data_IF_964950145656
#
_entry.id   IF_964950145656
#
_cell.length_a   1.000
_cell.length_b   1.000
_cell.length_c   1.000
_cell.angle_alpha   90.00
_cell.angle_beta   90.00
_cell.angle_gamma   90.00
#
_symmetry.space_group_name_H-M   'P 1'
#
loop_
_entity.id
_entity.type
_entity.pdbx_description
1 polymer ?
#
# COMPACT_ATOMS: atom_id res chain seq x y z
N UNK A 1 -0.37 7.81 3.38
CA UNK A 1 -1.05 8.86 3.07
C UNK A 1 -1.73 9.92 3.55
N UNK A 2 -2.50 9.89 5.02
CA UNK A 2 -3.06 11.07 5.36
C UNK A 2 -1.48 12.47 5.39
N UNK A 3 -0.58 12.08 5.61
CA UNK A 3 0.47 13.33 5.55
C UNK A 3 0.72 13.83 4.20
N UNK A 4 0.85 12.80 3.35
CA UNK A 4 0.63 13.71 1.74
C UNK A 4 -0.49 14.64 1.29
N UNK A 5 -2.14 13.75 1.89
CA UNK A 5 -3.06 14.54 2.18
C UNK A 5 -3.01 16.11 2.26
N UNK A 6 -2.25 15.86 3.70
CA UNK A 6 -2.08 17.26 4.30
C UNK A 6 -1.11 18.52 3.70
N UNK A 7 0.08 17.62 2.84
CA UNK A 7 0.91 17.97 2.22
C UNK A 7 0.14 18.99 0.92
N UNK A 8 -0.77 18.09 -0.02
CA UNK A 8 -1.66 19.07 -0.96
C UNK A 8 -2.27 20.04 -0.29
N UNK A 9 -3.03 20.20 0.80
CA UNK A 9 -3.82 20.69 1.46
C UNK A 9 -2.95 22.31 2.13
N UNK A 10 -2.34 22.26 2.62
CA UNK A 10 -0.83 23.10 2.88
C UNK A 10 -0.42 23.40 1.86
N UNK A 11 -0.12 23.32 0.63
CA UNK A 11 0.62 23.82 -0.43
C UNK A 11 0.24 25.14 -1.14
N UNK A 12 1.30 26.12 -1.00
CA UNK A 12 0.70 27.10 -1.01
C UNK A 12 0.72 27.89 -2.69
N UNK A 13 1.65 27.27 -3.55
CA UNK A 13 1.05 27.79 -4.99
C UNK A 13 0.48 26.64 -5.94
N UNK A 14 0.06 26.91 -6.79
CA UNK A 14 -0.02 25.45 -7.93
C UNK A 14 0.66 24.58 -8.37
N UNK A 15 1.63 25.06 -8.57
CA UNK A 15 2.98 23.92 -8.49
C UNK A 15 2.96 23.09 -7.34
N UNK A 16 3.29 23.35 -6.18
CA UNK A 16 3.25 22.49 -5.16
C UNK A 16 2.16 21.97 -4.98
N UNK A 17 0.51 22.28 -5.14
CA UNK A 17 -0.58 21.59 -5.41
C UNK A 17 -0.69 20.20 -6.02
N UNK A 18 0.04 20.65 -7.08
CA UNK A 18 -0.06 19.72 -8.25
C UNK A 18 0.73 18.63 -7.98
N UNK A 19 2.29 19.35 -7.50
CA UNK A 19 3.18 17.96 -7.19
C UNK A 19 2.93 16.68 -6.09
N UNK A 20 2.32 17.44 -4.74
CA UNK A 20 1.67 16.92 -3.85
C UNK A 20 0.51 16.06 -4.36
N UNK A 21 -0.84 16.47 -5.18
CA UNK A 21 -1.44 15.22 -5.84
C UNK A 21 -0.94 14.21 -6.35
N UNK A 22 0.33 14.39 -7.09
CA UNK A 22 0.76 13.40 -7.57
C UNK A 22 1.55 12.39 -6.28
N UNK A 23 1.79 12.63 -5.54
CA UNK A 23 2.83 11.72 -4.49
C UNK A 23 0.88 11.40 -3.89
N UNK A 24 0.25 12.22 -3.55
CA UNK A 24 -0.92 11.59 -2.87
C UNK A 24 -1.71 10.37 -3.42
N UNK A 25 -1.50 10.23 -5.08
CA UNK A 25 -1.25 9.06 -5.92
C UNK A 25 -0.88 8.10 -5.70
N UNK A 26 0.43 8.83 -5.82
CA UNK A 26 1.54 7.39 -5.22
C UNK A 26 1.32 6.73 -4.14
N UNK A 27 1.12 7.50 -3.26
CA UNK A 27 0.60 6.54 -2.05
C UNK A 27 -0.80 5.73 -1.99
N UNK A 28 -1.56 6.28 -2.84
CA UNK A 28 -2.81 5.92 -2.51
C UNK A 28 -2.25 4.66 -3.44
N UNK A 29 -2.18 4.48 -4.48
CA UNK A 29 -1.54 3.38 -5.76
C UNK A 29 -1.05 2.06 -4.61
N UNK A 30 -0.13 2.88 -4.40
CA UNK A 30 0.69 1.75 -3.30
C UNK A 30 0.11 1.10 -1.96
N UNK A 31 -1.10 1.93 -1.72
CA UNK A 31 -1.26 1.21 -0.16
C UNK A 31 -2.48 0.46 -0.70
N UNK A 32 -3.16 0.65 -1.40
CA UNK A 32 -4.27 -0.19 -2.24
C UNK A 32 -3.71 -1.91 -2.93
N UNK A 33 -2.57 -1.16 -3.82
CA UNK A 33 -2.31 -2.79 -4.29
C UNK A 33 -1.58 -3.20 -3.24
N UNK A 34 -1.51 -2.73 -2.13
CA UNK A 34 0.08 -3.55 -0.96
C UNK A 34 -1.54 -4.46 -0.03
N UNK A 35 -2.17 -3.84 0.40
CA UNK A 35 -3.58 -4.71 0.79
C UNK A 35 -4.43 -5.60 0.09
N UNK A 36 -4.12 -5.10 -1.20
CA UNK A 36 -4.47 -6.49 -2.15
C UNK A 36 -3.82 -7.75 -2.48
N UNK A 37 -2.43 -7.13 -2.49
CA UNK A 37 -1.31 -8.42 -2.56
C UNK A 37 -0.89 -9.17 -1.56
N UNK A 38 -0.71 -8.64 -0.10
CA UNK A 38 -1.28 -9.17 0.95
C UNK A 38 -2.41 -10.44 1.19
N UNK A 39 -3.46 -9.28 0.82
CA UNK A 39 -4.92 -10.17 1.38
C UNK A 39 -4.68 -11.63 -0.18
N UNK A 40 -4.57 -11.01 -1.43
CA UNK A 40 -4.37 -12.07 -2.07
C UNK A 40 -3.89 -13.20 -1.54
N UNK A 41 -2.32 -13.11 -1.31
CA UNK A 41 -1.29 -13.97 -0.87
C UNK A 41 -2.02 -15.31 0.12
N UNK A 42 -2.40 -14.47 0.93
CA UNK A 42 -3.22 -15.15 2.93
C UNK A 42 -4.68 -15.88 2.05
N UNK A 43 -4.96 -15.90 0.65
CA UNK A 43 -6.46 -16.74 0.09
C UNK A 43 -6.01 -17.41 -0.94
N UNK A 44 -5.06 -16.83 -2.22
CA UNK A 44 -4.58 -17.81 -3.54
C UNK A 44 -3.40 -17.29 -3.59
N UNK A 45 -2.11 -17.87 -3.15
CA UNK A 45 -0.62 -17.33 -2.88
C UNK A 45 -0.59 -17.63 -4.34
N UNK A 46 -1.06 -18.35 -5.13
CA UNK A 46 -0.40 -18.75 -6.51
C UNK A 46 -1.32 -17.86 -7.84
N UNK A 47 -1.88 -17.14 -7.20
CA UNK A 47 -2.78 -16.27 -8.47
C UNK A 47 -1.53 -15.50 -9.52
N UNK A 48 -1.97 -15.27 -10.74
CA UNK A 48 -1.09 -14.49 -11.64
C UNK A 48 -1.05 -13.11 -10.91
N UNK A 49 -1.79 -13.05 -10.72
CA UNK A 49 -1.59 -11.32 -9.91
C UNK A 49 -0.29 -11.50 -9.23
N UNK A 50 -0.17 -12.16 -8.42
CA UNK A 50 0.81 -12.12 -7.16
C UNK A 50 2.46 -12.57 -8.63
N UNK A 51 2.20 -13.46 -9.06
CA UNK A 51 3.36 -13.72 -9.96
C UNK A 51 4.10 -12.48 -10.87
N UNK A 52 2.80 -11.79 -11.33
CA UNK A 52 3.12 -10.61 -12.45
C UNK A 52 3.87 -9.74 -11.41
N UNK A 53 3.36 -9.21 -9.95
CA UNK A 53 3.80 -8.25 -9.01
C UNK A 53 5.64 -8.96 -8.83
N UNK A 54 5.51 -10.48 -8.33
CA UNK A 54 7.08 -11.19 -8.01
C UNK A 54 7.89 -10.74 -9.67
N UNK A 55 7.68 -10.16 -10.52
CA UNK A 55 8.66 -10.18 -11.72
C UNK A 55 8.57 -8.74 -12.01
N UNK A 56 7.91 -7.79 -11.45
CA UNK A 56 7.70 -6.43 -11.82
C UNK A 56 9.07 -6.03 -10.82
N UNK A 57 9.05 -6.58 -9.22
CA UNK A 57 10.50 -6.44 -8.50
C UNK A 57 11.99 -6.68 -9.04
N UNK A 58 11.67 -7.37 -10.25
CA UNK A 58 13.13 -7.42 -11.08
C UNK A 58 13.70 -5.97 -11.55
N UNK A 59 12.77 -5.42 -11.55
CA UNK A 59 13.26 -3.91 -12.72
C UNK A 59 12.77 -2.58 -12.08
N UNK A 60 11.88 -2.79 -10.55
CA UNK A 60 11.21 -1.92 -9.98
C UNK A 60 9.47 -2.16 -10.64
N UNK A 61 9.04 -1.89 -9.06
CA UNK A 61 7.31 -2.14 -8.94
C UNK A 61 7.04 -0.35 -9.24
N UNK A 62 6.17 -0.31 -10.30
CA UNK A 62 5.54 0.69 -10.84
C UNK A 62 4.34 0.49 -10.32
N UNK A 63 3.45 2.12 -10.62
CA UNK A 63 2.19 2.20 -10.24
C UNK A 63 1.28 1.49 -11.07
N UNK A 64 1.20 0.96 -11.79
CA UNK A 64 0.53 0.01 -13.18
C UNK A 64 0.85 -1.77 -12.51
N UNK A 65 1.97 -1.59 -11.87
CA UNK A 65 2.40 -3.12 -10.99
C UNK A 65 0.99 -3.49 -10.15
N UNK A 66 1.02 -2.29 -9.20
CA UNK A 66 0.24 -2.05 -8.00
C UNK A 66 -1.24 -1.92 -8.56
N UNK A 67 -1.79 -1.48 -9.48
CA UNK A 67 -3.02 -1.40 -10.10
C UNK A 67 -3.82 -2.60 -10.63
N UNK A 68 -2.45 -3.69 -11.28
CA UNK A 68 -2.39 -5.04 -11.91
C UNK A 68 -2.60 -5.89 -10.86
N UNK A 69 -2.43 -6.19 -9.61
CA UNK A 69 -2.60 -6.88 -8.17
C UNK A 69 -3.78 -6.67 -7.62
N UNK A 70 -4.53 -5.14 -7.84
CA UNK A 70 -5.51 -4.66 -7.08
C UNK A 70 -6.49 -5.20 -7.90
N UNK A 71 -6.38 -5.31 -9.27
CA UNK A 71 -7.33 -5.70 -10.13
C UNK A 71 -7.50 -7.37 -9.96
N UNK A 72 -6.36 -8.00 -9.92
CA UNK A 72 -6.59 -9.15 -9.97
C UNK A 72 -6.87 -9.65 -7.94
N UNK A 73 -6.86 -9.03 -6.97
CA UNK A 73 -7.43 -9.31 -6.22
C UNK A 73 -8.93 -8.91 -5.67
N UNK A 74 -9.39 -7.94 -6.63
CA UNK A 74 -10.59 -7.16 -6.56
C UNK A 74 -11.38 -8.26 -7.18
N UNK A 75 -11.19 -8.61 -8.29
CA UNK A 75 -11.64 -9.70 -8.85
C UNK A 75 -11.96 -11.51 -8.07
N UNK A 76 -10.88 -11.23 -7.71
CA UNK A 76 -10.83 -12.76 -6.41
C UNK A 76 -12.11 -12.67 -5.69
N UNK A 77 -11.93 -11.19 -4.88
CA UNK A 77 -13.03 -10.83 -4.19
C UNK A 77 -14.43 -10.52 -4.58
N UNK A 78 -14.82 -10.95 -5.14
CA UNK A 78 -16.18 -11.50 -5.46
C UNK A 78 -16.68 -12.88 -5.25
N UNK A 79 -15.88 -13.98 -5.20
CA UNK A 79 -16.05 -15.05 -5.08
C UNK A 79 -15.42 -15.67 -3.77
N UNK A 80 -14.74 -14.92 -2.59
CA UNK A 80 -14.00 -15.22 -1.30
C UNK A 80 -14.85 -14.76 -0.29
N UNK A 81 -15.87 -15.72 0.45
CA UNK A 81 -16.38 -14.97 1.72
C UNK A 81 -15.00 -14.17 2.48
N UNK A 82 -15.38 -13.30 3.29
CA UNK A 82 -14.39 -11.92 4.60
C UNK A 82 -13.10 -11.91 3.57
N UNK A 83 -13.38 -11.34 2.01
CA UNK A 83 -12.51 -10.82 1.39
C UNK A 83 -12.64 -9.31 2.57
N UNK A 84 -11.56 -8.63 2.24
CA UNK A 84 -11.22 -7.28 2.61
C UNK A 84 -12.21 -6.45 2.45
N UNK A 85 -13.48 -5.78 2.91
CA UNK A 85 -14.77 -5.25 2.69
C UNK A 85 -14.07 -4.27 2.00
N UNK A 86 -14.84 -3.90 0.91
CA UNK A 86 -15.15 -3.13 0.29
C UNK A 86 -14.29 -2.90 -1.42
N UNK A 87 -13.27 -4.01 -1.17
CA UNK A 87 -12.69 -5.11 -2.45
C UNK A 87 -13.11 -5.04 -3.37
N UNK A 88 -14.32 -5.95 -3.14
CA UNK A 88 -15.18 -6.73 -4.80
C UNK A 88 -15.97 -5.54 -5.23
N UNK A 89 -16.13 -4.49 -4.14
CA UNK A 89 -16.46 -2.86 -4.74
C UNK A 89 -15.73 -2.68 -6.28
N UNK A 90 -14.30 -2.63 -5.61
CA UNK A 90 -13.69 -1.92 -6.86
C UNK A 90 -13.44 -3.02 -8.14
N UNK A 91 -13.66 -3.88 -8.32
CA UNK A 91 -14.39 -4.98 -9.45
C UNK A 91 -15.27 -4.82 -10.34
N UNK A 92 -16.41 -4.75 -9.19
CA UNK A 92 -17.80 -3.87 -9.98
C UNK A 92 -17.40 -2.54 -10.61
N UNK A 93 -17.23 -1.54 -9.72
CA UNK A 93 -16.65 -0.19 -10.52
C UNK A 93 -15.79 -0.67 -11.23
N UNK A 94 -14.41 -1.32 -11.76
CA UNK A 94 -13.73 -1.54 -12.56
C UNK A 94 -13.67 -1.15 -14.33
N UNK A 95 -15.13 -1.72 -14.73
CA UNK A 95 -15.83 -0.74 -16.01
C UNK A 95 -15.56 0.37 -15.96
N UNK A 96 -15.14 1.02 -16.55
CA UNK A 96 -15.19 3.05 -16.73
C UNK A 96 -13.90 3.53 -16.23
N UNK A 97 -14.28 4.95 -16.94
CA UNK A 97 -13.25 5.85 -17.05
C UNK A 97 -14.06 6.90 -15.14
N UNK A 98 -14.65 6.45 -14.62
CA UNK A 98 -14.68 6.86 -13.41
C UNK A 98 -14.56 5.97 -12.43
N UNK A 99 -13.69 4.40 -12.64
CA UNK A 99 -13.91 3.72 -11.41
C UNK A 99 -12.28 3.61 -10.55
N UNK A 100 -12.13 3.28 -9.80
CA UNK A 100 -10.89 3.63 -8.82
C UNK A 100 -9.79 3.30 -9.62
N UNK A 101 -9.69 2.29 -10.71
CA UNK A 101 -8.55 2.08 -11.42
C UNK A 101 -8.77 2.55 -12.19
N UNK A 102 -9.84 3.08 -12.84
CA UNK A 102 -9.70 4.20 -14.63
C UNK A 102 -9.39 5.54 -13.96
N UNK A 103 -9.43 6.07 -12.40
CA UNK A 103 -9.09 7.32 -11.76
C UNK A 103 -7.77 7.11 -11.42
N UNK A 104 -7.25 6.33 -10.82
CA UNK A 104 -5.99 6.13 -10.89
C UNK A 104 -4.93 5.88 -11.70
N UNK A 105 -5.87 5.36 -12.85
CA UNK A 105 -4.50 5.10 -14.39
C UNK A 105 -4.46 6.29 -15.00
N UNK A 106 -5.35 7.62 -14.99
CA UNK A 106 -5.31 8.89 -15.01
C UNK A 106 -4.44 9.73 -14.58
N UNK A 107 -4.20 9.95 -13.08
CA UNK A 107 -3.59 10.02 -12.18
C UNK A 107 -1.87 9.48 -12.49
N UNK A 108 -1.91 8.08 -12.75
CA UNK A 108 -0.73 7.45 -13.66
C UNK A 108 0.40 8.13 -15.00
N UNK A 109 -0.72 8.19 -16.04
CA UNK A 109 -0.55 9.06 -16.69
C UNK A 109 -0.29 10.45 -16.74
N UNK A 110 -0.88 11.35 -16.24
CA UNK A 110 -0.44 12.41 -15.35
C UNK A 110 1.30 12.48 -14.93
N UNK A 111 1.71 11.26 -14.04
CA UNK A 111 2.56 11.07 -13.39
C UNK A 111 4.19 10.77 -14.44
N UNK A 112 3.47 10.17 -15.22
CA UNK A 112 4.06 10.12 -16.53
C UNK A 112 4.71 11.26 -17.37
N UNK A 113 3.77 11.96 -17.47
CA UNK A 113 4.15 13.38 -18.62
C UNK A 113 4.91 13.95 -17.61
N UNK A 114 4.59 14.49 -16.14
CA UNK A 114 5.30 14.98 -15.57
C UNK A 114 7.45 14.02 -15.37
N UNK A 115 7.36 12.90 -15.44
CA UNK A 115 8.37 12.43 -15.32
C UNK A 115 9.03 12.43 -17.22
N UNK A 116 8.52 12.11 -17.65
CA UNK A 116 9.26 12.66 -19.09
C UNK A 116 9.04 13.94 -19.36
N UNK A 117 9.33 15.16 -18.59
CA UNK A 117 9.81 16.38 -18.51
C UNK A 117 8.63 17.32 -19.23
N UNK A 118 7.36 16.79 -19.54
CA UNK A 118 6.09 17.65 -19.44
C UNK A 118 5.28 17.97 -18.25
N UNK A 119 5.77 18.49 -17.22
CA UNK A 119 5.56 19.07 -16.05
C UNK A 119 5.00 20.09 -16.42
N UNK A 120 4.30 21.02 -15.55
CA UNK A 120 3.78 22.58 -15.76
C UNK A 120 5.04 23.35 -15.50
N UNK A 121 4.80 24.32 -16.61
CA UNK A 121 6.49 25.29 -16.64
C UNK A 121 5.72 26.85 -15.90
N UNK A 122 4.59 26.77 -15.69
CA UNK A 122 4.17 28.13 -14.76
C UNK A 122 2.68 27.60 -13.64
N UNK A 123 2.79 28.46 -12.68
CA UNK A 123 1.09 28.30 -12.05
C UNK A 123 -0.17 28.45 -13.06
N UNK A 124 -0.37 29.34 -13.72
CA UNK A 124 -1.77 28.82 -14.62
C UNK A 124 -1.68 27.78 -15.30
N UNK A 125 -0.35 26.96 -15.95
CA UNK A 125 -0.69 25.68 -16.32
C UNK A 125 -0.50 24.83 -15.08
N UNK A 126 -0.37 24.67 -14.53
CA UNK A 126 -0.07 23.51 -13.07
C UNK A 126 -2.18 23.70 -12.22
N UNK A 127 -2.55 25.21 -12.77
CA UNK A 127 -4.04 25.44 -12.06
C UNK A 127 -4.78 24.42 -13.41
N UNK A 128 -4.51 25.12 -14.21
CA UNK A 128 -5.23 24.03 -15.30
C UNK A 128 -5.54 22.53 -15.72
N UNK A 129 -3.91 22.35 -15.31
CA UNK A 129 -4.06 20.84 -14.81
C UNK A 129 -4.40 20.09 -13.66
N UNK A 130 -4.48 20.92 -12.81
CA UNK A 130 -5.26 20.65 -11.46
C UNK A 130 -6.76 20.28 -11.23
N UNK A 131 -7.16 21.75 -11.94
CA UNK A 131 -8.81 21.11 -12.29
C UNK A 131 -9.50 19.93 -12.86
N UNK A 132 -8.80 19.94 -14.25
CA UNK A 132 -8.73 18.11 -14.63
C UNK A 132 -8.71 17.18 -13.64
N UNK A 133 -7.80 17.15 -13.03
CA UNK A 133 -7.12 15.61 -11.67
C UNK A 133 -7.68 15.85 -10.38
N UNK A 134 -8.01 16.91 -9.82
CA UNK A 134 -8.69 16.92 -8.62
C UNK A 134 -9.52 16.15 -8.80
N UNK A 135 -10.55 16.39 -9.33
CA UNK A 135 -12.01 15.81 -9.25
C UNK A 135 -11.83 13.93 -9.27
N UNK A 136 -10.34 13.63 -10.17
CA UNK A 136 -10.38 12.41 -10.03
C UNK A 136 -9.35 11.80 -8.84
N UNK A 137 -8.84 12.56 -8.25
CA UNK A 137 -8.34 12.21 -7.35
C UNK A 137 -9.22 11.96 -6.01
N UNK A 138 -9.97 13.05 -6.01
CA UNK A 138 -11.02 12.95 -4.83
C UNK A 138 -12.38 12.16 -5.02
N UNK A 139 -12.64 11.41 -6.20
CA UNK A 139 -13.49 9.95 -6.83
C UNK A 139 -12.19 8.99 -6.20
N UNK A 140 -11.07 8.97 -6.55
CA UNK A 140 -10.11 7.90 -6.14
C UNK A 140 -10.01 7.53 -4.66
N UNK A 141 -10.06 8.92 -3.73
CA UNK A 141 -10.08 8.85 -2.51
C UNK A 141 -11.25 8.53 -2.28
N UNK A 142 -12.35 8.71 -2.55
CA UNK A 142 -13.74 7.94 -2.43
C UNK A 142 -13.96 6.63 -2.16
N UNK A 143 -13.48 6.48 -3.35
CA UNK A 143 -13.78 4.90 -3.64
C UNK A 143 -12.68 3.78 -2.91
N UNK A 144 -11.43 4.47 -2.51
CA UNK A 144 -10.66 3.58 -1.68
C UNK A 144 -10.81 3.90 -0.07
N UNK A 145 -11.99 4.34 0.24
CA UNK A 145 -12.46 4.55 1.77
C UNK A 145 -12.57 2.75 2.07
N UNK A 146 -12.74 2.06 1.64
CA UNK A 146 -12.29 0.44 1.98
C UNK A 146 -10.85 0.34 2.92
N UNK A 147 -10.05 1.51 2.44
CA UNK A 147 -8.66 1.06 3.23
C UNK A 147 -9.27 1.72 4.98
N UNK A 148 -9.80 2.81 4.90
CA UNK A 148 -10.09 2.90 6.29
C UNK A 148 -11.00 1.87 7.25
N UNK A 149 -11.70 0.73 6.65
CA UNK A 149 -12.45 -0.39 7.11
C UNK A 149 -11.22 -1.39 7.12
N UNK A 150 -10.00 -1.40 6.39
CA UNK A 150 -8.95 -2.13 7.28
C UNK A 150 -7.85 -1.69 8.26
N UNK A 151 -8.02 -1.65 8.93
CA UNK A 151 -6.56 -0.65 9.70
C UNK A 151 -5.35 -1.02 10.04
N UNK A 152 -3.55 -0.26 9.67
CA UNK A 152 -2.62 -1.52 9.93
C UNK A 152 -2.21 -1.19 11.15
N UNK A 153 -1.55 -2.33 11.88
CA UNK A 153 -1.37 -2.31 13.25
C UNK A 153 -0.08 -3.02 12.87
N UNK A 154 1.07 -2.49 13.99
CA UNK A 154 2.09 -3.20 13.90
C UNK A 154 2.01 -3.47 15.49
N UNK A 155 2.03 -4.88 15.47
CA UNK A 155 2.67 -5.79 16.89
C UNK A 155 3.79 -5.35 17.29
N UNK A 156 3.72 -5.69 18.76
CA UNK A 156 4.69 -5.15 19.98
C UNK A 156 4.97 -6.24 20.95
N UNK A 157 3.91 -7.26 21.28
CA UNK A 157 3.67 -7.73 21.93
C UNK A 157 2.74 -9.03 21.64
N UNK A 158 2.61 -10.35 21.70
CA UNK A 158 1.60 -11.49 21.50
C UNK A 158 1.74 -12.04 22.92
N UNK A 159 0.32 -12.42 23.23
CA UNK A 159 0.30 -13.12 25.14
C UNK A 159 -0.73 -14.17 24.83
N UNK A 160 -0.23 -15.60 24.95
CA UNK A 160 -1.33 -16.01 24.72
C UNK A 160 -2.19 -16.23 26.12
N UNK A 161 -3.93 -16.06 25.82
CA UNK A 161 -4.71 -16.21 27.40
C UNK A 161 -5.55 -17.80 27.04
N UNK A 162 -5.09 -18.51 27.94
CA UNK A 162 -5.51 -19.93 28.07
C UNK A 162 -7.27 -20.49 27.89
N UNK A 163 -7.61 -19.44 29.08
CA UNK A 163 -8.90 -19.42 29.42
C UNK A 163 -9.67 -19.23 28.27
N UNK A 164 -9.34 -17.72 27.55
CA UNK A 164 -9.92 -17.46 26.33
C UNK A 164 -9.57 -18.05 24.89
N UNK A 165 -8.56 -18.96 25.26
CA UNK A 165 -8.01 -19.90 23.77
C UNK A 165 -7.77 -18.62 22.82
N UNK A 166 -7.31 -17.61 22.93
CA UNK A 166 -6.94 -16.13 22.39
C UNK A 166 -5.12 -15.89 22.36
N UNK A 167 -5.03 -15.23 21.33
CA UNK A 167 -4.30 -14.22 22.03
C UNK A 167 -4.30 -12.84 22.42
N UNK A 168 -3.79 -12.00 23.05
CA UNK A 168 -3.88 -10.75 23.79
C UNK A 168 -2.69 -10.21 22.79
N UNK A 169 -2.90 -9.45 22.21
CA UNK A 169 -2.24 -8.97 21.26
C UNK A 169 -1.65 -6.69 21.53
N UNK A 170 -0.81 -6.62 22.31
CA UNK A 170 -0.41 -4.92 21.93
C UNK A 170 -0.07 -4.64 20.70
N UNK A 171 -0.46 -3.52 20.41
CA UNK A 171 -0.49 -3.30 19.21
C UNK A 171 0.01 -1.34 19.31
N UNK A 172 0.50 -1.34 18.07
CA UNK A 172 0.34 0.37 17.86
C UNK A 172 -0.36 0.42 16.31
N UNK A 173 -1.19 1.37 16.19
CA UNK A 173 -1.80 1.75 14.95
C UNK A 173 -1.37 2.76 13.99
N UNK A 174 -1.35 2.03 12.81
CA UNK A 174 -0.06 2.21 11.67
C UNK A 174 -1.13 3.70 10.91
N UNK A 175 -2.16 3.88 11.37
CA UNK A 175 -2.87 5.48 10.42
C UNK A 175 -2.98 6.71 11.09
N UNK A 176 -3.64 7.48 9.82
CA UNK A 176 -3.39 8.41 10.16
C UNK A 176 -2.17 9.16 9.81
N UNK A 177 -1.39 10.65 10.45
CA UNK A 177 -0.67 10.95 10.07
C UNK A 177 0.70 11.67 11.60
N UNK A 178 -0.17 11.39 12.33
CA UNK A 178 0.55 11.65 13.64
C UNK A 178 2.11 10.58 13.90
N UNK A 179 2.54 11.64 14.47
CA UNK A 179 3.91 11.10 14.40
C UNK A 179 4.29 10.14 15.61
N UNK A 180 3.47 9.71 16.67
CA UNK A 180 3.29 8.72 17.60
C UNK A 180 2.22 7.77 17.20
N UNK A 181 2.25 6.54 17.06
CA UNK A 181 1.57 5.91 16.95
C UNK A 181 0.70 5.51 17.70
N UNK A 182 -1.03 5.72 17.58
CA UNK A 182 -1.73 5.41 18.81
C UNK A 182 -1.47 3.84 19.39
N UNK A 183 -1.32 3.61 20.33
CA UNK A 183 -1.41 2.39 21.50
C UNK A 183 -2.77 2.04 21.32
N UNK A 184 -2.37 0.47 21.24
CA UNK A 184 -4.44 -0.40 21.30
C UNK A 184 -3.63 -1.56 21.67
N UNK A 185 -4.61 -3.00 21.87
CA UNK A 185 -4.91 -3.86 22.06
C UNK A 185 -5.76 -4.51 21.41
N UNK A 186 -5.49 -5.53 20.68
CA UNK A 186 -6.78 -6.74 19.71
C UNK A 186 -6.31 -8.01 20.19
N UNK A 187 -7.49 -8.95 19.56
CA UNK A 187 -7.45 -10.41 20.12
C UNK A 187 -7.21 -11.41 18.90
N UNK A 188 -6.43 -12.02 18.96
CA UNK A 188 -6.29 -12.83 17.80
C UNK A 188 -5.96 -14.47 17.94
N UNK A 189 -6.90 -14.86 16.53
CA UNK A 189 -6.61 -16.73 17.04
C UNK A 189 -5.42 -17.48 16.64
N UNK A 190 -4.68 -17.10 16.30
CA UNK A 190 -3.15 -17.14 15.64
C UNK A 190 -2.24 -16.13 16.81
N UNK A 191 -1.00 -17.09 16.94
CA UNK A 191 0.30 -15.97 17.46
C UNK A 191 0.60 -14.90 16.13
N UNK A 192 0.88 -13.48 16.79
CA UNK A 192 1.78 -12.93 16.07
C UNK A 192 3.22 -12.47 15.59
N UNK A 193 3.86 -12.29 14.80
CA UNK A 193 5.15 -11.82 15.23
C UNK A 193 5.53 -10.37 15.62
N UNK A 194 6.23 -10.17 16.93
CA UNK A 194 6.59 -8.85 16.81
C UNK A 194 7.59 -8.03 16.11
N UNK A 195 6.84 -7.13 15.81
CA UNK A 195 7.48 -6.09 14.95
C UNK A 195 7.21 -6.02 13.32
N UNK A 196 6.21 -7.13 13.07
CA UNK A 196 5.65 -7.16 11.76
C UNK A 196 4.14 -6.42 11.79
N UNK A 197 4.00 -5.73 10.55
CA UNK A 197 2.78 -4.87 10.15
C UNK A 197 2.02 -5.56 9.86
N UNK A 198 0.37 -5.58 10.11
CA UNK A 198 -0.44 -6.54 9.75
C UNK A 198 -2.07 -5.67 9.53
N UNK A 199 -2.93 -5.83 8.52
CA UNK A 199 -3.86 -5.29 8.52
C UNK A 199 -5.00 -5.95 8.72
N UNK A 200 -6.26 -5.38 9.68
CA UNK A 200 -7.35 -5.98 10.23
C UNK A 200 -8.33 -6.50 8.89
N UNK A 201 -8.96 -7.22 8.81
CA UNK A 201 -9.81 -7.65 7.97
C UNK A 201 -11.68 -8.08 8.73
N UNK A 202 -12.09 -7.37 8.99
CA UNK A 202 -12.97 -7.70 9.36
C UNK A 202 -13.34 -7.32 10.86
N UNK A 203 -12.20 -6.75 11.07
CA UNK A 203 -11.45 -7.00 13.07
C UNK A 203 -11.41 -7.98 13.82
N UNK A 204 -11.23 -9.45 12.78
CA UNK A 204 -11.40 -10.47 13.54
C UNK A 204 -9.98 -11.16 12.91
N UNK A 205 -10.01 -11.18 11.44
CA UNK A 205 -8.46 -11.74 10.75
C UNK A 205 -7.27 -10.24 10.59
N UNK A 206 -6.38 -11.08 11.29
CA UNK A 206 -4.59 -10.21 10.55
C UNK A 206 -4.27 -11.01 9.46
N UNK A 207 -4.18 -10.00 8.69
CA UNK A 207 -3.14 -10.53 7.40
C UNK A 207 -1.70 -9.43 7.10
N UNK A 208 -1.03 -10.77 7.07
CA UNK A 208 0.79 -10.00 7.56
C UNK A 208 0.96 -9.32 5.66
N UNK A 209 1.21 -8.17 6.00
CA UNK A 209 1.74 -7.16 5.26
C UNK A 209 3.30 -6.95 4.77
N UNK A 210 4.22 -8.27 5.17
CA UNK A 210 5.21 -8.11 4.92
C UNK A 210 5.47 -8.96 3.80
N UNK A 211 6.30 -9.31 2.54
CA UNK A 211 7.13 -8.16 2.72
C UNK A 211 6.93 -6.69 1.93
N UNK A 212 5.36 -6.53 1.52
CA UNK A 212 5.05 -5.79 0.94
C UNK A 212 4.81 -4.40 1.04
N UNK A 213 4.53 -4.07 2.49
CA UNK A 213 5.04 -3.42 3.78
C UNK A 213 5.81 -3.35 4.74
N UNK A 214 6.73 -2.85 5.36
CA UNK A 214 7.03 -3.22 6.39
C UNK A 214 7.68 -1.79 7.37
N UNK A 215 7.73 -1.55 8.87
CA UNK A 215 8.68 -0.73 9.35
C UNK A 215 9.75 -0.86 9.37
N UNK A 216 10.39 0.36 9.66
CA UNK A 216 12.04 0.35 9.99
C UNK A 216 12.40 1.65 9.73
N UNK A 217 13.59 1.87 10.53
CA UNK A 217 13.89 3.20 11.15
C UNK A 217 15.26 3.38 9.99
N UNK A 218 14.63 4.76 9.46
CA UNK A 218 14.93 5.63 8.36
C UNK A 218 16.25 6.26 8.82
N UNK A 219 17.47 5.61 8.13
CA UNK A 219 18.90 6.46 8.58
C UNK A 219 19.15 8.11 8.34
N UNK A 220 18.15 8.26 7.20
CA UNK A 220 18.44 10.11 6.63
C UNK A 220 17.14 10.64 7.59
N UNK A 221 16.09 10.16 7.94
CA UNK A 221 14.73 11.02 8.95
C UNK A 221 15.43 10.74 10.53
N UNK A 222 16.11 9.71 10.73
CA UNK A 222 16.38 9.51 12.06
C UNK A 222 15.03 9.36 12.76
N UNK A 223 13.80 8.59 11.84
CA UNK A 223 12.82 8.32 12.79
C UNK A 223 12.58 6.83 12.11
N UNK A 224 11.78 6.44 12.67
CA UNK A 224 10.31 5.23 12.22
C UNK A 224 9.72 5.66 10.87
N UNK A 225 9.54 5.16 10.00
CA UNK A 225 8.93 5.01 8.59
C UNK A 225 8.41 3.86 8.20
N UNK A 226 7.37 4.10 7.41
CA UNK A 226 6.62 3.06 6.58
C UNK A 226 7.12 2.92 5.37
N UNK A 227 7.67 1.66 4.89
CA UNK A 227 8.59 1.54 3.70
C UNK A 227 7.23 0.05 2.76
N UNK A 228 7.64 0.48 1.51
CA UNK A 228 7.35 -0.53 0.59
C UNK A 228 8.19 -0.74 0.00
N UNK A 229 8.05 -2.28 -0.72
CA UNK A 229 9.13 -3.16 -1.31
C UNK A 229 9.36 -2.34 -3.13
N UNK A 230 10.21 -1.98 -3.48
CA UNK A 230 10.22 -1.34 -4.81
C UNK A 230 11.04 -2.13 -5.25
N UNK A 231 12.47 -2.74 -5.40
CA UNK A 231 12.55 -3.91 -6.28
C UNK A 231 13.81 -5.06 -5.66
N UNK A 232 14.09 -6.00 -6.39
CA UNK A 232 15.40 -6.57 -6.06
C UNK A 232 16.97 -5.73 -6.83
N UNK A 233 17.54 -5.85 -6.04
CA UNK A 233 19.35 -5.92 -6.69
C UNK A 233 19.63 -6.60 -7.45
N UNK A 234 20.21 -6.26 -8.64
CA UNK A 234 20.64 -7.35 -9.86
C UNK A 234 22.06 -7.80 -9.02
N UNK A 235 21.91 -9.24 -9.42
CA UNK A 235 22.72 -10.00 -8.99
C UNK A 235 22.69 -10.64 -7.39
N UNK A 236 22.30 -11.98 -7.44
CA UNK A 236 22.47 -12.87 -6.12
C UNK A 236 21.61 -12.21 -4.90
N UNK A 237 22.10 -10.73 -4.73
CA UNK A 237 21.81 -10.26 -3.16
C UNK A 237 20.73 -11.01 -3.16
N UNK A 238 20.21 -11.08 -1.69
CA UNK A 238 19.00 -11.27 -0.87
C UNK A 238 18.39 -9.97 -0.34
N UNK A 239 19.13 -9.10 -1.03
CA UNK A 239 18.58 -7.57 -0.25
C UNK A 239 16.99 -6.85 -0.63
N UNK A 240 16.72 -6.40 -0.47
CA UNK A 240 15.07 -5.56 -1.12
C UNK A 240 15.51 -4.17 -0.77
N UNK A 241 15.17 -3.53 -2.21
CA UNK A 241 15.20 -2.14 -2.08
C UNK A 241 13.92 -1.67 -1.92
N UNK A 242 13.68 -0.83 -0.79
CA UNK A 242 12.68 -0.57 0.26
C UNK A 242 12.64 1.11 -0.53
N UNK A 243 11.15 1.51 -0.39
CA UNK A 243 10.90 3.32 -0.29
C UNK A 243 9.86 3.72 0.63
N UNK A 244 10.21 4.94 1.51
CA UNK A 244 9.39 5.40 2.47
C UNK A 244 8.17 5.98 1.25
N UNK A 245 7.17 5.34 2.38
CA UNK A 245 5.44 6.14 1.42
C UNK A 245 5.67 8.00 2.10
N UNK A 246 6.75 8.56 2.95
CA UNK A 246 6.39 9.63 3.65
C UNK A 246 7.79 10.54 2.93
N UNK A 247 9.05 9.97 3.10
CA UNK A 247 9.77 11.16 2.80
C UNK A 247 10.66 10.89 1.30
N UNK A 248 10.66 9.72 0.68
CA UNK A 248 10.68 8.88 -0.42
C UNK A 248 12.19 8.36 -0.29
N UNK A 249 12.85 8.25 0.88
CA UNK A 249 14.03 7.85 0.95
C UNK A 249 14.17 6.35 0.88
N UNK A 250 14.92 6.02 0.33
CA UNK A 250 15.34 4.55 -0.19
C UNK A 250 16.51 3.69 0.98
N UNK A 251 16.15 2.37 1.07
CA UNK A 251 16.98 1.51 1.71
C UNK A 251 16.91 0.13 1.03
N UNK A 252 18.42 -0.52 1.73
CA UNK A 252 18.18 -2.05 1.35
C UNK A 252 17.80 -3.19 3.03
N UNK A 253 17.06 -3.44 2.51
CA UNK A 253 17.00 -4.78 3.46
C UNK A 253 17.28 -6.30 3.26
N UNK A 254 17.89 -7.04 4.13
CA UNK A 254 18.25 -8.40 3.47
C UNK A 254 17.44 -9.14 4.18
N UNK A 255 16.49 -8.83 5.14
CA UNK A 255 15.48 -10.01 5.40
C UNK A 255 14.55 -10.30 4.71
N UNK A 256 14.49 -9.73 3.61
CA UNK A 256 12.87 -9.67 2.82
C UNK A 256 12.74 -10.06 1.20
N UNK A 257 14.26 -10.53 0.83
CA UNK A 257 14.46 -11.14 -0.39
C UNK A 257 13.57 -12.40 -0.46
N UNK A 258 14.00 -13.67 0.08
CA UNK A 258 13.05 -15.11 -0.07
C UNK A 258 11.25 -14.92 0.23
N UNK A 259 10.94 -13.86 1.13
CA UNK A 259 9.45 -13.66 1.24
C UNK A 259 8.86 -13.31 -0.35
N UNK A 260 9.70 -12.71 -0.74
CA UNK A 260 9.46 -11.83 -2.09
C UNK A 260 9.95 -13.45 -3.16
N UNK A 261 10.58 -13.92 -3.34
CA UNK A 261 10.81 -14.53 -4.47
C UNK A 261 10.18 -15.75 -4.59
N UNK A 262 9.41 -16.29 -3.03
CA UNK A 262 8.13 -16.87 -2.61
C UNK A 262 7.18 -16.60 -3.16
N UNK A 263 7.31 -15.39 -3.85
CA UNK A 263 5.62 -15.07 -4.53
C UNK A 263 5.00 -16.00 -5.67
N UNK A 264 3.81 -16.29 -5.71
CA UNK A 264 3.55 -16.73 -6.75
C UNK A 264 3.71 -18.74 -6.49
N UNK A 265 3.96 -18.81 -5.54
CA UNK A 265 4.65 -20.22 -5.29
C UNK A 265 3.90 -20.92 -4.63
N UNK A 266 3.11 -21.90 -4.82
CA UNK A 266 2.16 -22.91 -3.83
C UNK A 266 3.34 -23.45 -2.77
N UNK A 267 3.17 -22.75 -1.48
CA UNK A 267 3.40 -23.97 -0.48
C UNK A 267 3.38 -25.32 -0.37
N UNK A 268 4.30 -25.86 -1.23
CA UNK A 268 4.00 -27.49 -1.20
C UNK A 268 3.77 -28.24 0.84
N UNK A 269 2.89 -28.11 1.23
CA UNK A 269 2.27 -28.71 2.35
C UNK A 269 2.95 -30.13 1.85
#
# INVERSE_FOLDING_TARGET
MARTVRALQAAPTAKEQYESLLEVADALSISAGAVAAAWLRSVDPAIEGLTSLRRAYDRGVTQGSWHDVLRAAAQRAVDTPDAVPGLSKVHRSARGRGSLLGNLQALVEERNRWAHGSAPRTNPEAAERLAGLLPRLEAALDQAMFLKESPWVVTRSSSYRSRERVFDVFVWWAMGDHPEFEKGRITSAAPLEDGRLYMLVCRERCVDLTPFVVQRHCEVCRSIELFHADRLPRGNATGVVLKSFGSGHAMTDDSLGDDLLGLGEQESV
#
